data_IF_975358385314
#
_entry.id   IF_975358385314
#
_cell.length_a   1.000
_cell.length_b   1.000
_cell.length_c   1.000
_cell.angle_alpha   90.00
_cell.angle_beta   90.00
_cell.angle_gamma   90.00
#
_symmetry.space_group_name_H-M   'P 1'
#
loop_
_entity.id
_entity.type
_entity.pdbx_description
1 polymer ?
#
# COMPACT_ATOMS: atom_id res chain seq x y z
N UNK A 1 2.77 -28.35 -15.06
CA UNK A 1 4.29 -28.26 -14.25
C UNK A 1 5.46 -27.05 -14.75
N UNK A 2 5.64 -26.31 -14.12
CA UNK A 2 6.67 -25.27 -14.36
C UNK A 2 7.90 -25.75 -14.91
N UNK A 3 8.10 -26.34 -15.99
CA UNK A 3 9.41 -27.40 -16.49
C UNK A 3 10.62 -26.54 -16.46
N UNK A 4 10.55 -24.94 -15.84
CA UNK A 4 11.66 -24.26 -15.69
C UNK A 4 12.20 -23.93 -14.35
N UNK A 5 11.44 -24.71 -12.97
CA UNK A 5 11.44 -24.52 -11.79
C UNK A 5 10.95 -23.39 -11.23
N UNK A 6 10.51 -22.12 -11.86
CA UNK A 6 10.29 -21.00 -11.35
C UNK A 6 8.85 -21.06 -9.97
N UNK A 7 9.40 -20.53 -8.91
CA UNK A 7 8.41 -20.38 -7.53
C UNK A 7 6.87 -19.30 -8.39
N UNK A 8 7.64 -18.42 -9.33
CA UNK A 8 6.42 -17.40 -9.30
C UNK A 8 6.78 -16.76 -10.75
N UNK A 9 6.00 -16.01 -11.56
CA UNK A 9 6.41 -14.85 -12.51
C UNK A 9 7.18 -14.14 -12.20
N UNK A 10 8.08 -13.88 -13.43
CA UNK A 10 9.63 -13.40 -13.12
C UNK A 10 9.68 -11.76 -13.18
N UNK A 11 8.41 -10.88 -13.68
CA UNK A 11 7.83 -9.75 -13.34
C UNK A 11 7.72 -9.16 -11.94
N UNK A 12 7.77 -7.99 -11.79
CA UNK A 12 7.23 -6.89 -10.50
C UNK A 12 5.80 -7.14 -10.53
N UNK A 13 5.24 -6.59 -12.10
CA UNK A 13 3.88 -6.26 -12.48
C UNK A 13 3.57 -6.92 -13.99
N UNK A 14 2.46 -7.06 -13.93
CA UNK A 14 2.08 -7.75 -15.78
C UNK A 14 0.39 -6.61 -15.80
N UNK A 15 0.38 -6.39 -17.27
CA UNK A 15 -0.81 -5.12 -17.55
C UNK A 15 -1.37 -6.09 -18.33
N UNK A 16 -2.71 -6.19 -18.45
CA UNK A 16 -3.55 -6.28 -20.05
C UNK A 16 -3.85 -5.50 -20.64
N UNK A 17 -4.09 -5.81 -21.76
CA UNK A 17 -4.89 -4.71 -22.51
C UNK A 17 -6.02 -3.23 -22.09
N UNK A 18 -6.57 -3.88 -20.95
CA UNK A 18 -7.46 -2.90 -20.43
C UNK A 18 -6.63 -1.98 -19.25
N UNK A 19 -6.02 -2.15 -18.84
CA UNK A 19 -4.89 -1.29 -18.16
C UNK A 19 -4.91 -2.11 -17.03
N UNK A 20 -5.44 -3.71 -16.44
CA UNK A 20 -5.58 -3.43 -15.18
C UNK A 20 -4.55 -4.50 -14.74
N UNK A 21 -3.74 -3.75 -13.73
CA UNK A 21 -2.40 -4.45 -12.99
C UNK A 21 -2.62 -5.64 -12.15
N UNK A 22 -2.02 -6.47 -12.57
CA UNK A 22 -1.91 -7.79 -11.74
C UNK A 22 -0.07 -7.83 -11.02
N UNK A 23 -0.44 -7.86 -10.03
CA UNK A 23 0.91 -8.03 -9.07
C UNK A 23 1.88 -9.21 -9.05
N UNK A 24 3.18 -9.36 -10.05
CA UNK A 24 3.47 -10.44 -9.79
C UNK A 24 4.50 -10.45 -8.55
N UNK A 25 6.36 -10.41 -8.71
CA UNK A 25 6.84 -10.15 -7.28
C UNK A 25 6.73 -9.18 -6.62
N UNK A 26 5.87 -8.52 -7.30
CA UNK A 26 5.73 -7.09 -6.06
C UNK A 26 6.59 -5.68 -6.59
N UNK A 27 6.82 -4.84 -5.18
CA UNK A 27 7.84 -3.96 -5.11
C UNK A 27 8.36 -4.50 -4.11
N UNK A 28 9.56 -4.17 -3.81
CA UNK A 28 11.06 -4.37 -2.80
C UNK A 28 11.57 -6.07 -3.50
N UNK A 29 10.98 -6.88 -4.26
CA UNK A 29 11.29 -8.34 -4.52
C UNK A 29 12.39 -8.00 -5.84
N UNK A 30 13.07 -8.92 -5.84
CA UNK A 30 14.67 -9.09 -6.87
C UNK A 30 13.53 -9.94 -7.86
N UNK A 31 13.25 -9.27 -9.22
CA UNK A 31 12.73 -9.32 -10.37
C UNK A 31 13.55 -11.15 -10.91
N UNK A 32 13.42 -11.32 -12.19
CA UNK A 32 13.78 -12.23 -13.68
C UNK A 32 13.39 -11.72 -14.42
N UNK A 33 13.39 -10.42 -14.88
CA UNK A 33 12.75 -9.44 -16.16
C UNK A 33 14.14 -9.53 -17.41
N UNK A 34 15.13 -9.08 -16.38
CA UNK A 34 16.42 -8.60 -17.23
C UNK A 34 17.64 -8.75 -16.61
N UNK A 35 18.02 -9.81 -17.39
CA UNK A 35 19.75 -10.86 -16.56
C UNK A 35 20.62 -9.65 -16.65
N UNK A 36 21.05 -9.41 -15.56
CA UNK A 36 21.86 -7.84 -14.98
C UNK A 36 21.25 -7.12 -14.40
N UNK A 37 20.17 -6.74 -14.43
CA UNK A 37 19.52 -5.93 -13.78
C UNK A 37 18.33 -6.00 -12.98
N UNK A 38 18.69 -7.54 -12.58
CA UNK A 38 17.08 -8.09 -11.78
C UNK A 38 17.05 -7.06 -10.44
N UNK A 39 17.65 -6.68 -10.00
CA UNK A 39 18.17 -6.02 -8.34
C UNK A 39 18.27 -4.71 -8.43
N UNK A 40 18.69 -4.35 -9.44
CA UNK A 40 18.13 -2.41 -10.09
C UNK A 40 16.79 -2.00 -10.44
N UNK A 41 15.80 -2.47 -10.71
CA UNK A 41 14.59 -2.10 -10.81
C UNK A 41 13.07 -2.96 -10.35
N UNK A 42 12.23 -2.60 -10.75
CA UNK A 42 10.66 -3.36 -10.90
C UNK A 42 10.75 -3.84 -12.75
N UNK A 43 10.56 -5.15 -12.92
CA UNK A 43 9.83 -5.13 -14.20
C UNK A 43 8.38 -5.39 -14.26
N UNK A 44 8.31 -4.38 -15.34
CA UNK A 44 6.50 -3.97 -15.41
C UNK A 44 6.19 -5.06 -17.24
N UNK A 45 5.69 -5.56 -16.91
CA UNK A 45 5.54 -6.57 -18.52
C UNK A 45 3.87 -5.77 -18.98
N UNK A 46 3.70 -5.36 -19.92
CA UNK A 46 2.33 -5.30 -20.78
C UNK A 46 1.99 -6.41 -21.59
N UNK A 47 1.18 -7.13 -21.20
CA UNK A 47 0.57 -8.26 -21.48
C UNK A 47 0.28 -8.06 -23.26
N UNK A 48 0.61 -8.50 -24.09
CA UNK A 48 0.05 -8.48 -25.67
C UNK A 48 1.40 -9.14 -26.54
N UNK A 49 1.13 -9.36 -28.04
CA UNK A 49 2.33 -9.30 -29.06
C UNK A 49 2.05 -7.92 -29.81
N UNK A 50 2.98 -7.37 -29.52
CA UNK A 50 3.17 -5.68 -29.77
C UNK A 50 4.15 -5.81 -31.16
N UNK A 51 4.42 -6.87 -31.65
CA UNK A 51 5.03 -6.86 -33.20
C UNK A 51 3.92 -6.46 -34.41
N UNK A 52 2.82 -6.53 -34.25
CA UNK A 52 1.42 -5.65 -35.01
C UNK A 52 0.70 -4.88 -34.33
N UNK A 53 0.63 -4.49 -33.27
CA UNK A 53 -0.26 -3.59 -32.67
C UNK A 53 0.78 -2.79 -31.56
N UNK A 54 0.04 -1.77 -31.21
CA UNK A 54 0.82 -0.86 -30.10
C UNK A 54 -0.47 -1.27 -28.86
N UNK A 55 1.02 -0.99 -27.77
CA UNK A 55 -0.10 -1.29 -26.20
C UNK A 55 -1.33 -0.41 -26.03
N UNK A 56 -2.55 -0.61 -25.58
CA UNK A 56 -3.94 0.44 -25.35
C UNK A 56 -3.00 1.48 -24.50
N UNK A 57 -4.24 2.72 -24.84
CA UNK A 57 -3.69 3.81 -23.81
C UNK A 57 -4.11 3.67 -22.09
N UNK A 58 -5.04 2.56 -22.03
CA UNK A 58 -4.96 2.22 -20.78
C UNK A 58 -4.07 1.33 -20.15
N UNK A 59 -3.54 0.73 -21.04
CA UNK A 59 -2.24 -0.35 -20.55
C UNK A 59 -0.97 1.17 -20.11
N UNK A 60 -0.70 1.88 -21.04
CA UNK A 60 0.33 2.79 -20.94
C UNK A 60 0.07 3.70 -20.21
N UNK A 61 -1.11 4.24 -19.87
CA UNK A 61 -1.49 5.23 -18.67
C UNK A 61 -0.72 4.13 -17.13
N UNK A 62 -1.23 2.95 -17.60
CA UNK A 62 -1.28 1.79 -15.66
C UNK A 62 0.64 1.52 -15.81
N UNK A 63 1.08 1.34 -16.75
CA UNK A 63 2.72 1.52 -17.06
C UNK A 63 3.43 2.37 -16.05
N UNK A 64 2.78 3.91 -16.89
CA UNK A 64 3.39 4.99 -16.83
C UNK A 64 3.31 5.25 -14.79
N UNK A 65 2.16 4.93 -14.69
CA UNK A 65 1.89 4.68 -12.84
C UNK A 65 2.54 3.93 -12.29
N UNK A 66 3.13 2.74 -12.52
CA UNK A 66 4.02 1.76 -12.29
C UNK A 66 5.22 2.47 -12.08
N UNK A 67 5.63 2.76 -13.00
CA UNK A 67 7.12 3.63 -13.51
C UNK A 67 7.25 4.63 -12.24
N UNK A 68 6.45 5.32 -12.20
CA UNK A 68 6.34 6.48 -11.38
C UNK A 68 6.31 6.45 -9.88
N UNK A 69 5.42 5.12 -9.40
CA UNK A 69 5.40 4.70 -7.97
C UNK A 69 6.80 4.00 -8.22
N UNK A 70 7.64 3.47 -8.79
CA UNK A 70 8.95 2.47 -9.22
C UNK A 70 9.76 3.29 -8.33
N UNK A 71 10.10 4.40 -9.69
CA UNK A 71 10.89 5.53 -9.48
C UNK A 71 10.69 6.56 -8.25
N UNK A 72 9.47 6.98 -7.62
CA UNK A 72 9.39 7.39 -5.85
C UNK A 72 9.46 6.85 -4.64
N UNK A 73 9.17 5.90 -4.79
CA UNK A 73 9.15 4.36 -3.86
C UNK A 73 10.74 4.84 -3.70
N UNK A 74 12.04 4.93 -4.10
CA UNK A 74 13.36 5.00 -4.54
C UNK A 74 13.92 6.05 -4.01
N UNK A 75 13.28 7.35 -4.55
CA UNK A 75 13.46 8.99 -4.67
C UNK A 75 13.03 9.55 -3.36
N UNK A 76 11.71 8.77 -2.40
CA UNK A 76 10.68 9.46 -1.39
C UNK A 76 12.15 8.49 -0.36
N UNK A 77 12.54 7.68 -0.31
CA UNK A 77 13.39 6.94 1.07
C UNK A 77 12.34 5.97 1.28
N UNK A 78 11.16 5.45 0.61
CA UNK A 78 10.09 5.16 1.17
C UNK A 78 10.60 3.08 1.21
N UNK A 79 10.97 2.47 2.15
CA UNK A 79 10.83 1.13 1.55
C UNK A 79 9.41 0.51 1.65
N UNK A 80 9.11 0.11 0.69
CA UNK A 80 8.07 -0.95 0.86
C UNK A 80 8.11 -2.38 0.89
N UNK A 81 7.95 -2.94 1.84
CA UNK A 81 7.75 -4.61 2.07
C UNK A 81 6.61 -4.87 1.53
N UNK A 82 6.66 -5.96 0.01
CA UNK A 82 5.48 -5.99 -0.66
C UNK A 82 5.18 -7.49 0.58
N UNK A 83 3.33 -7.37 -0.16
CA UNK A 83 2.79 -8.58 0.10
C UNK A 83 3.63 -9.95 0.72
N UNK A 84 4.02 -10.71 -0.37
CA UNK A 84 5.24 -11.65 -0.72
C UNK A 84 6.74 -11.24 0.18
N UNK A 85 6.93 -10.48 0.48
CA UNK A 85 8.00 -10.11 1.31
C UNK A 85 7.58 -10.45 3.07
N UNK A 86 6.52 -10.41 3.55
CA UNK A 86 5.80 -10.13 4.34
C UNK A 86 5.11 -11.47 5.30
N UNK A 87 5.21 -12.03 3.95
CA UNK A 87 4.55 -13.44 3.88
C UNK A 87 2.69 -13.38 4.11
N UNK A 88 2.58 -12.36 3.09
CA UNK A 88 1.14 -12.65 3.17
C UNK A 88 0.35 -13.43 2.57
N UNK A 89 -1.24 -14.44 3.07
CA UNK A 89 -1.56 -15.26 2.69
C UNK A 89 -2.31 -14.79 1.60
N UNK A 90 -3.12 -15.55 0.41
CA UNK A 90 -3.81 -14.38 -1.06
C UNK A 90 -5.01 -14.37 -0.27
N UNK A 91 -6.16 -12.88 -0.64
CA UNK A 91 -6.88 -12.94 -0.50
C UNK A 91 -8.20 -12.98 -0.72
N UNK A 92 -9.31 -13.52 -0.22
CA UNK A 92 -10.25 -14.79 -0.32
C UNK A 92 -11.03 -13.74 -1.82
N UNK A 93 -11.19 -12.67 -1.88
CA UNK A 93 -11.95 -11.59 -3.12
C UNK A 93 -11.28 -10.19 -2.82
N UNK A 94 -11.07 -9.67 -4.12
CA UNK A 94 -10.59 -8.73 -4.05
C UNK A 94 -11.44 -7.32 -5.28
N UNK A 95 -11.99 -6.01 -4.27
CA UNK A 95 -12.93 -5.40 -5.05
C UNK A 95 -11.61 -4.36 -5.48
N UNK A 96 -11.76 -3.96 -6.84
CA UNK A 96 -10.76 -2.96 -7.52
C UNK A 96 -11.63 -1.41 -7.59
N UNK A 97 -10.73 -0.64 -7.05
CA UNK A 97 -11.52 0.95 -6.78
C UNK A 97 -10.08 1.64 -7.58
N UNK A 98 -11.25 2.77 -7.97
CA UNK A 98 -10.65 4.10 -8.97
C UNK A 98 -10.17 5.17 -8.21
N UNK A 99 -8.72 5.71 -9.01
CA UNK A 99 -8.15 6.44 -8.39
C UNK A 99 -8.09 8.23 -9.37
N UNK A 100 -8.43 9.37 -8.76
CA UNK A 100 -7.75 9.95 -7.53
C UNK A 100 -9.03 9.50 -6.09
N UNK A 101 -8.19 9.15 -5.07
CA UNK A 101 -9.14 9.35 -3.87
C UNK A 101 -8.22 11.20 -3.05
N UNK A 102 -10.09 11.36 -2.76
CA UNK A 102 -9.72 13.08 -1.85
C UNK A 102 -9.08 12.66 -0.81
N UNK A 103 -8.86 11.62 0.19
CA UNK A 103 -8.98 11.35 1.70
C UNK A 103 -7.79 10.32 1.66
N UNK A 104 -7.09 10.53 2.60
CA UNK A 104 -5.86 9.62 3.67
C UNK A 104 -6.52 9.51 5.02
N UNK A 105 -6.77 8.57 5.45
CA UNK A 105 -7.23 8.55 6.81
C UNK A 105 -6.04 7.33 7.40
N UNK A 106 -6.19 8.17 8.41
CA UNK A 106 -4.85 7.90 9.37
C UNK A 106 -5.25 7.15 10.60
N UNK A 107 -4.91 5.14 11.01
CA UNK A 107 -5.04 4.69 11.82
C UNK A 107 -4.34 4.18 12.26
N UNK A 108 -4.39 3.98 13.90
CA UNK A 108 -3.67 2.52 14.56
C UNK A 108 -3.95 1.60 14.55
N UNK A 109 -3.29 0.26 14.78
CA UNK A 109 -3.30 -0.80 14.88
C UNK A 109 -4.02 -1.09 16.27
N UNK A 110 -3.69 -0.59 17.35
CA UNK A 110 -4.66 -0.72 18.85
C UNK A 110 -3.55 -2.00 19.32
N UNK A 111 -2.52 -2.45 18.82
CA UNK A 111 -1.39 -3.27 18.78
C UNK A 111 -0.39 -2.90 19.78
N UNK A 112 0.60 -3.78 19.94
CA UNK A 112 2.30 -3.32 20.24
C UNK A 112 2.77 -3.04 19.15
N UNK A 113 3.84 -2.08 19.16
CA UNK A 113 4.38 -1.73 17.98
C UNK A 113 5.45 -2.44 17.57
N UNK A 114 6.41 -2.60 16.47
CA UNK A 114 7.01 -3.75 15.89
C UNK A 114 7.85 -3.13 15.02
N UNK A 115 9.48 -3.71 15.05
CA UNK A 115 10.20 -3.25 14.25
C UNK A 115 10.61 -4.76 13.20
N UNK A 116 11.48 -4.02 12.21
CA UNK A 116 12.31 -5.29 11.77
C UNK A 116 11.78 -6.30 11.06
N UNK A 117 12.00 -7.82 11.23
CA UNK A 117 11.42 -9.18 11.08
C UNK A 117 10.38 -9.44 12.06
N UNK A 118 9.93 -8.63 13.53
CA UNK A 118 8.99 -8.52 14.15
C UNK A 118 7.56 -7.64 13.51
N UNK A 119 7.71 -7.42 12.47
CA UNK A 119 6.76 -6.56 11.68
C UNK A 119 5.95 -7.38 10.71
N UNK A 120 7.08 -8.23 10.60
CA UNK A 120 6.38 -9.31 9.30
C UNK A 120 5.53 -10.39 9.51
N UNK A 121 5.46 -11.21 10.95
CA UNK A 121 4.61 -11.56 12.04
C UNK A 121 3.84 -10.55 12.62
N UNK A 122 3.55 -9.54 12.96
CA UNK A 122 2.68 -8.54 13.36
C UNK A 122 1.38 -8.36 12.04
N UNK A 123 2.12 -8.52 10.92
CA UNK A 123 1.14 -8.37 9.78
C UNK A 123 0.66 -9.47 9.04
N UNK A 124 1.06 -10.76 9.28
CA UNK A 124 0.08 -12.03 9.94
C UNK A 124 -0.57 -12.22 10.56
N UNK A 125 -0.13 -11.89 11.43
CA UNK A 125 -1.63 -11.98 12.62
C UNK A 125 -2.85 -10.92 12.59
N UNK A 126 -2.49 -9.51 12.11
CA UNK A 126 -3.51 -8.61 11.63
C UNK A 126 -4.10 -9.15 10.72
N UNK A 127 -3.40 -9.60 9.87
CA UNK A 127 -3.97 -10.22 8.74
C UNK A 127 -4.77 -11.51 8.82
N UNK A 128 -4.26 -12.26 9.79
CA UNK A 128 -4.87 -13.60 9.92
C UNK A 128 -6.77 -13.22 11.04
N UNK A 129 -6.67 -12.43 12.40
CA UNK A 129 -7.33 -11.63 12.62
C UNK A 129 -8.15 -11.11 11.81
N UNK A 130 -8.33 -10.01 10.81
CA UNK A 130 -9.17 -9.44 9.99
C UNK A 130 -10.18 -11.03 9.07
N UNK A 131 -9.10 -11.52 8.74
CA UNK A 131 -9.87 -12.57 7.77
C UNK A 131 -10.60 -13.65 8.95
N UNK A 132 -10.00 -14.35 9.40
CA UNK A 132 -10.59 -15.47 10.27
C UNK A 132 -11.68 -15.06 11.36
N UNK A 133 -10.96 -13.91 12.27
CA UNK A 133 -11.90 -13.74 13.08
C UNK A 133 -13.02 -12.67 12.67
N UNK A 134 -12.64 -11.56 11.87
CA UNK A 134 -13.85 -10.75 11.14
C UNK A 134 -14.46 -10.81 9.86
N UNK A 135 -14.28 -11.95 9.74
CA UNK A 135 -14.72 -12.16 8.00
C UNK A 135 -14.22 -11.63 7.06
N UNK A 136 -13.06 -10.99 6.87
CA UNK A 136 -13.28 -9.56 5.73
C UNK A 136 -12.37 -10.43 4.67
N UNK A 137 -12.10 -10.08 3.68
CA UNK A 137 -11.10 -11.06 2.36
C UNK A 137 -9.60 -10.79 2.74
N UNK A 138 -9.14 -9.38 3.18
CA UNK A 138 -8.06 -9.35 3.22
C UNK A 138 -8.34 -8.33 4.45
N UNK A 139 -6.70 -8.06 4.77
CA UNK A 139 -6.14 -7.42 6.05
C UNK A 139 -6.94 -6.09 5.20
N UNK A 140 -7.45 -5.20 6.14
CA UNK A 140 -8.68 -3.94 6.32
C UNK A 140 -7.79 -2.78 5.69
N UNK A 141 -6.60 -2.46 6.17
CA UNK A 141 -5.40 -1.09 5.69
C UNK A 141 -4.79 -1.27 4.56
N UNK A 142 -4.86 -0.32 3.87
CA UNK A 142 -3.91 -0.08 2.17
C UNK A 142 -2.84 0.14 2.38
N UNK A 143 -1.98 0.33 3.44
CA UNK A 143 -0.62 0.68 4.20
C UNK A 143 -0.64 0.71 5.82
N UNK A 144 0.67 -0.05 5.70
CA UNK A 144 1.02 -0.50 7.51
C UNK A 144 2.11 0.27 7.28
N UNK A 145 2.60 0.58 8.97
CA UNK A 145 3.83 0.96 9.24
C UNK A 145 4.54 0.93 10.37
N UNK A 146 5.33 0.20 10.32
CA UNK A 146 6.50 -0.08 11.57
C UNK A 146 7.09 1.07 12.19
N UNK A 147 7.67 0.98 13.92
CA UNK A 147 8.51 1.45 14.47
C UNK A 147 9.44 2.10 13.60
N UNK A 148 10.01 1.16 13.11
CA UNK A 148 11.01 1.41 12.56
C UNK A 148 10.98 2.80 11.32
N UNK A 149 9.52 2.90 10.87
CA UNK A 149 9.22 3.03 9.69
C UNK A 149 9.44 2.81 8.26
N UNK A 150 9.66 1.43 8.62
CA UNK A 150 9.28 0.88 7.27
C UNK A 150 7.63 0.82 6.82
N UNK A 151 7.56 0.14 5.82
CA UNK A 151 6.21 0.34 5.23
C UNK A 151 5.74 -1.00 4.98
N UNK A 152 4.87 -1.82 4.96
CA UNK A 152 4.11 -3.18 4.36
C UNK A 152 2.76 -2.65 3.84
N UNK A 153 2.59 -3.12 2.42
CA UNK A 153 1.45 -3.23 1.22
C UNK A 153 0.52 -4.02 2.31
N UNK A 154 -0.33 -3.67 2.51
CA UNK A 154 -1.74 -4.18 3.19
C UNK A 154 -2.12 -4.58 1.93
N UNK A 155 -3.68 -3.63 1.13
CA UNK A 155 -4.46 -3.82 -0.03
C UNK A 155 -4.04 -3.31 -0.79
N UNK A 156 -3.11 -2.43 -0.91
CA UNK A 156 -2.04 -1.55 -2.08
C UNK A 156 -2.79 -0.71 -2.13
N UNK A 157 -2.17 -0.10 -3.26
CA UNK A 157 -3.04 0.80 -4.32
C UNK A 157 -4.31 0.60 -4.85
N UNK A 158 -4.78 -0.29 -5.41
CA UNK A 158 -5.58 -0.78 -6.43
C UNK A 158 -6.46 -1.83 -5.81
N UNK A 159 -6.56 -1.78 -4.73
CA UNK A 159 -7.53 -2.33 -4.01
C UNK A 159 -8.52 -1.94 -2.39
N UNK A 160 -10.32 -1.85 -3.20
CA UNK A 160 -10.96 -1.26 -2.33
C UNK A 160 -10.44 -1.63 -0.13
N UNK A 161 -10.33 -1.11 0.42
CA UNK A 161 -9.89 -1.27 2.20
C UNK A 161 -11.37 -1.44 2.46
N UNK A 162 -10.94 -1.84 4.11
CA UNK A 162 -11.86 -2.19 4.90
C UNK A 162 -11.54 -1.41 6.83
N UNK A 163 -11.12 -0.58 6.20
CA UNK A 163 -10.76 0.77 7.17
C UNK A 163 -11.50 1.21 7.48
N UNK A 164 -12.61 2.14 7.32
CA UNK A 164 -13.48 2.63 7.68
C UNK A 164 -14.27 2.89 6.96
N UNK A 165 -16.02 2.46 7.51
CA UNK A 165 -17.18 1.83 7.19
C UNK A 165 -17.70 3.32 6.72
N UNK A 166 -17.83 3.40 5.47
CA UNK A 166 -18.39 4.45 4.39
C UNK A 166 -17.75 5.24 3.72
N UNK A 167 -16.52 5.07 3.87
CA UNK A 167 -14.84 5.75 4.00
C UNK A 167 -14.20 5.26 2.69
N UNK A 168 -14.18 3.83 2.77
CA UNK A 168 -13.18 3.09 1.95
C UNK A 168 -12.89 3.44 0.34
N UNK A 169 -14.20 3.73 -0.43
CA UNK A 169 -14.05 3.74 -1.74
C UNK A 169 -13.50 5.30 -2.05
N UNK A 170 -13.52 6.41 -0.99
CA UNK A 170 -13.06 7.50 -1.13
C UNK A 170 -11.50 7.86 -0.45
N UNK A 171 -11.24 6.80 -0.13
CA UNK A 171 -9.78 6.74 1.03
C UNK A 171 -8.70 5.95 0.63
N UNK A 172 -7.55 6.06 0.92
CA UNK A 172 -6.59 5.49 1.45
C UNK A 172 -6.67 5.21 2.86
N UNK A 173 -6.46 4.37 3.34
CA UNK A 173 -6.30 3.72 5.20
C UNK A 173 -4.76 3.28 5.66
N UNK A 174 -3.91 4.45 6.09
CA UNK A 174 -2.86 4.04 6.44
C UNK A 174 -2.34 4.09 8.00
N UNK A 175 -2.02 3.21 8.20
CA UNK A 175 -2.21 2.27 10.14
C UNK A 175 -0.54 2.49 10.46
N UNK A 176 -0.36 3.15 11.24
CA UNK A 176 0.86 2.62 12.09
C UNK A 176 0.88 1.72 13.54
N UNK A 177 1.83 0.76 12.96
CA UNK A 177 1.82 -0.38 13.98
C UNK A 177 1.82 0.02 15.68
N UNK A 178 0.72 0.05 16.36
CA UNK A 178 1.03 0.33 17.80
C UNK A 178 -0.71 0.68 18.56
N UNK A 179 -0.08 1.02 19.53
CA UNK A 179 -1.38 2.22 20.62
C UNK A 179 -0.73 3.40 20.86
N UNK A 180 -1.36 4.33 20.30
CA UNK A 180 -0.55 5.74 20.54
C UNK A 180 -2.07 6.27 21.13
N UNK A 181 -2.22 5.29 22.18
CA UNK A 181 -3.53 6.77 23.22
C UNK A 181 -2.63 6.95 23.84
N UNK A 182 -1.67 6.82 25.02
CA UNK A 182 -0.61 7.63 25.47
C UNK A 182 0.49 7.92 25.20
N UNK A 183 1.27 7.17 23.94
CA UNK A 183 2.37 7.37 23.20
C UNK A 183 2.63 8.14 21.95
N UNK A 184 3.51 8.89 21.63
CA UNK A 184 3.22 9.12 20.43
C UNK A 184 4.00 7.82 18.92
N UNK A 185 3.98 7.83 17.62
CA UNK A 185 4.27 7.21 16.67
C UNK A 185 5.88 7.36 16.86
N UNK A 186 7.00 6.64 16.48
CA UNK A 186 8.19 7.35 16.25
C UNK A 186 8.32 8.23 15.27
N UNK A 187 9.78 9.10 15.31
CA UNK A 187 9.44 9.76 14.07
C UNK A 187 9.91 9.29 12.77
N UNK A 188 10.46 8.21 12.86
CA UNK A 188 10.63 7.04 11.50
C UNK A 188 9.49 7.14 11.35
N UNK A 189 8.31 6.54 12.06
CA UNK A 189 6.94 5.85 11.35
C UNK A 189 6.34 6.95 10.88
N UNK A 190 6.49 8.19 11.18
CA UNK A 190 5.78 9.64 11.03
C UNK A 190 6.05 10.35 9.73
N UNK A 191 7.26 10.31 9.13
CA UNK A 191 8.18 10.42 8.80
C UNK A 191 7.71 9.19 6.61
N UNK A 192 7.94 8.29 7.71
CA UNK A 192 7.04 7.24 6.55
C UNK A 192 6.11 7.56 5.89
N UNK A 193 5.17 7.71 6.95
CA UNK A 193 3.36 7.93 6.48
C UNK A 193 3.09 9.22 5.59
N UNK A 194 4.03 10.14 5.93
CA UNK A 194 3.81 11.89 5.31
C UNK A 194 4.64 10.95 3.97
N UNK A 195 5.65 10.89 3.68
CA UNK A 195 6.44 10.09 2.59
C UNK A 195 5.24 9.61 2.00
N UNK A 196 4.99 8.63 2.05
CA UNK A 196 3.57 7.73 1.15
C UNK A 196 2.27 8.56 0.63
N UNK A 197 1.90 9.40 1.71
CA UNK A 197 0.92 10.06 1.22
C UNK A 197 1.49 11.30 -0.14
N UNK A 198 2.76 12.05 0.41
CA UNK A 198 3.56 12.59 -1.18
C UNK A 198 3.50 12.02 -1.62
N UNK A 199 3.89 10.86 -2.39
CA UNK A 199 4.63 9.41 -3.31
C UNK A 199 2.49 9.64 -4.13
N UNK A 200 1.62 9.03 -2.79
CA UNK A 200 0.54 9.26 -3.62
C UNK A 200 -0.46 10.47 -4.34
N UNK A 201 -0.11 11.16 -4.37
CA UNK A 201 -0.06 12.65 -4.71
C UNK A 201 0.64 12.62 -5.84
N UNK A 202 1.65 12.79 -5.86
CA UNK A 202 2.64 12.38 -6.77
C UNK A 202 2.79 11.75 -8.04
N UNK A 203 1.70 10.20 -7.57
CA UNK A 203 2.07 9.22 -8.40
C UNK A 203 -0.03 9.44 -9.11
N UNK A 204 -0.93 10.05 -8.69
CA UNK A 204 -2.16 10.39 -8.88
C UNK A 204 -2.91 9.45 -8.47
N UNK A 205 -2.26 9.11 -7.08
CA UNK A 205 -3.54 8.18 -6.27
C UNK A 205 -4.07 9.00 -5.41
N UNK A 206 -3.55 9.99 -4.94
CA UNK A 206 -4.81 11.11 -4.17
C UNK A 206 -4.51 12.19 -5.19
N UNK A 207 -5.91 13.44 -4.92
CA UNK A 207 -5.98 14.14 -5.84
C UNK A 207 -4.73 15.46 -5.22
N UNK A 208 -4.49 16.53 -5.95
CA UNK A 208 -3.71 17.99 -5.29
C UNK A 208 -4.45 18.49 -4.03
N UNK A 209 -5.65 18.26 -3.82
CA UNK A 209 -6.23 18.53 -3.23
C UNK A 209 -6.62 18.13 -1.42
N UNK A 210 -6.52 16.58 -1.73
CA UNK A 210 -6.52 16.05 -0.64
C UNK A 210 -6.74 16.02 0.59
N UNK A 211 -7.17 15.56 1.44
CA UNK A 211 -7.12 15.85 3.01
C UNK A 211 -6.94 15.09 3.77
N UNK A 212 -5.93 15.24 4.71
CA UNK A 212 -5.85 14.14 5.78
C UNK A 212 -6.44 14.12 7.04
N UNK A 213 -7.68 12.94 7.34
CA UNK A 213 -8.04 12.75 8.24
C UNK A 213 -7.59 11.36 8.93
N UNK A 214 -8.04 11.55 10.36
CA UNK A 214 -8.26 10.64 11.59
C UNK A 214 -9.24 9.76 11.41
N UNK A 215 -8.89 8.82 11.43
CA UNK A 215 -10.31 7.74 11.79
C UNK A 215 -11.54 8.18 12.69
N UNK A 216 -11.36 8.31 13.70
CA UNK A 216 -12.28 8.88 14.55
C UNK A 216 -13.00 10.83 14.29
N UNK A 217 -12.49 11.21 12.91
CA UNK A 217 -12.87 12.08 12.27
C UNK A 217 -14.41 11.76 11.08
N UNK A 218 -14.52 10.38 11.30
CA UNK A 218 -15.13 9.62 9.87
C UNK A 218 -15.55 8.67 11.02
N UNK A 219 -15.57 8.28 12.24
CA UNK A 219 -16.14 7.77 12.74
C UNK A 219 -16.16 6.90 13.69
N UNK A 220 -17.20 6.36 14.70
CA UNK A 220 -17.32 6.29 16.40
C UNK A 220 -16.20 5.77 16.53
N UNK A 221 -14.96 5.70 16.60
CA UNK A 221 -13.69 5.02 17.19
C UNK A 221 -12.45 6.38 17.94
N UNK A 222 -11.72 5.54 18.97
CA UNK A 222 -10.95 6.61 19.28
C UNK A 222 -9.68 6.46 18.43
N UNK A 223 -9.51 5.62 17.54
CA UNK A 223 -8.16 5.55 16.38
C UNK A 223 -8.23 6.86 15.96
N UNK A 224 -6.76 7.29 15.48
CA UNK A 224 -5.85 7.06 15.67
C UNK A 224 -4.70 6.89 17.05
N UNK A 225 -5.74 6.93 18.04
CA UNK A 225 -5.25 7.20 19.42
C UNK A 225 -4.86 8.80 19.76
N UNK A 226 -5.02 8.70 20.88
CA UNK A 226 -4.81 10.59 21.56
C UNK A 226 -3.76 11.19 21.03
N UNK A 227 -2.50 10.54 21.51
CA UNK A 227 -1.18 11.46 21.21
C UNK A 227 -1.08 11.50 19.69
N UNK A 228 -1.55 10.36 19.12
CA UNK A 228 -1.08 10.56 17.17
C UNK A 228 -2.08 11.20 16.69
N UNK A 229 -3.37 11.35 17.23
CA UNK A 229 -4.37 12.42 17.19
C UNK A 229 -3.16 13.73 16.96
N UNK A 230 -3.23 14.22 17.81
CA UNK A 230 -2.66 16.01 18.61
C UNK A 230 -1.77 15.91 16.78
N UNK A 231 -1.04 14.46 16.74
CA UNK A 231 -0.05 15.31 15.99
C UNK A 231 -0.42 14.97 14.54
N UNK A 232 -1.74 14.56 14.14
CA UNK A 232 -1.80 14.77 12.56
C UNK A 232 -3.02 16.05 12.13
N UNK A 233 -3.20 16.45 13.55
CA UNK A 233 -3.74 17.87 13.59
C UNK A 233 -3.14 18.77 12.77
N UNK A 234 -1.78 18.24 13.19
CA UNK A 234 -0.24 19.61 12.89
C UNK A 234 0.14 19.39 11.47
N UNK A 235 -0.55 18.16 10.48
CA UNK A 235 -0.07 18.10 9.17
C UNK A 235 -0.43 19.22 7.96
N UNK A 236 0.09 19.05 7.22
CA UNK A 236 -0.72 20.38 5.98
C UNK A 236 -1.52 19.09 5.24
N UNK A 237 -2.94 19.54 4.86
CA UNK A 237 -3.66 19.07 4.26
C UNK A 237 -5.14 18.40 5.40
N UNK A 238 -4.35 18.06 7.15
CA UNK A 238 -5.22 18.07 7.81
C UNK A 238 -6.45 19.14 7.99
N UNK A 239 -7.99 18.65 7.65
CA UNK A 239 -9.28 19.46 7.90
C UNK A 239 -10.31 18.44 7.49
N UNK A 240 -11.40 18.63 8.42
CA UNK A 240 -13.07 18.28 8.05
C UNK A 240 -12.89 17.97 6.41
N UNK A 241 -13.86 17.34 5.86
CA UNK A 241 -14.74 17.64 4.63
C UNK A 241 -15.41 18.98 4.56
#
# INVERSE_FOLDING_TARGET
MNTNKWDDIGYSFLIDGDGVVFQGRGWGVVGAHTKGYNSQGYGIAILGNFATASPSAEALESAKRLIAAGVMANACGVTIVSRSEWGARSPVEETLMFDPKPYAIIHHTATSTCSGNHCKAVMRAIQNFHMDTRGWSDIGYNFLVGADGIVYEGRGWSVLGRHAKGWNNVSYGFSVIGNFMTNRPTQAALKAVRAMIEQAVQSGYLTRTYKVLGHRDVGNTSCPGDEFYEVIKTWPHYGRP
#
